data_IF_060094399448
#
_entry.id   IF_060094399448
#
_cell.length_a   1.000
_cell.length_b   1.000
_cell.length_c   1.000
_cell.angle_alpha   90.00
_cell.angle_beta   90.00
_cell.angle_gamma   90.00
#
_symmetry.space_group_name_H-M   'P 1'
#
loop_
_entity.id
_entity.type
_entity.pdbx_description
1 polymer ?
#
# COMPACT_ATOMS: atom_id res chain seq x y z
N UNK A 1 -8.06 18.19 10.44
CA UNK A 1 -7.01 18.59 10.88
C UNK A 1 -6.26 19.43 9.79
N UNK A 2 -5.02 20.47 10.35
CA UNK A 2 -4.37 21.15 9.60
C UNK A 2 -2.83 20.18 9.15
N UNK A 3 -2.58 20.31 8.42
CA UNK A 3 -1.44 18.87 7.59
C UNK A 3 -0.22 20.02 8.27
N UNK A 4 0.82 18.87 9.42
CA UNK A 4 2.12 19.41 9.75
C UNK A 4 2.93 19.65 8.83
N UNK A 5 3.63 20.88 8.35
CA UNK A 5 4.83 21.25 7.96
C UNK A 5 5.76 20.18 7.99
N UNK A 6 6.27 19.26 7.84
CA UNK A 6 7.64 18.38 8.25
C UNK A 6 8.81 19.42 7.62
N UNK A 7 9.85 20.18 8.07
CA UNK A 7 10.67 20.71 7.52
C UNK A 7 11.97 19.62 7.29
N UNK A 8 12.27 19.42 5.84
CA UNK A 8 12.74 18.32 4.70
C UNK A 8 14.27 19.87 4.95
N UNK A 9 15.73 19.25 4.81
CA UNK A 9 16.33 19.71 4.82
C UNK A 9 16.89 19.85 3.20
N UNK A 10 17.24 20.36 2.36
CA UNK A 10 17.07 20.34 0.74
C UNK A 10 18.31 18.89 0.60
N UNK A 11 19.41 18.77 1.24
CA UNK A 11 20.58 18.23 1.31
C UNK A 11 19.21 16.39 0.79
N UNK A 12 18.80 16.03 2.07
CA UNK A 12 17.86 15.21 2.19
C UNK A 12 16.51 14.80 1.22
N UNK A 13 16.50 15.55 -0.12
CA UNK A 13 15.61 15.39 -1.03
C UNK A 13 16.37 14.60 -2.18
N UNK A 14 15.90 13.47 -2.03
CA UNK A 14 16.35 12.48 -3.33
C UNK A 14 15.58 12.84 -4.64
N UNK A 15 15.80 13.79 -5.40
CA UNK A 15 15.58 14.14 -6.77
C UNK A 15 15.20 12.53 -8.07
N UNK A 16 16.56 11.95 -7.69
CA UNK A 16 16.21 10.83 -8.62
C UNK A 16 15.34 9.68 -8.51
N UNK A 17 14.83 9.20 -7.50
CA UNK A 17 13.31 8.63 -7.31
C UNK A 17 12.41 8.87 -7.71
N UNK A 18 12.15 10.29 -7.56
CA UNK A 18 10.74 11.13 -8.37
C UNK A 18 11.30 11.07 -9.75
N UNK A 19 12.17 11.31 -10.26
CA UNK A 19 12.48 11.92 -11.41
C UNK A 19 12.62 10.77 -12.50
N UNK A 20 12.58 9.66 -11.93
CA UNK A 20 13.30 8.14 -12.97
C UNK A 20 12.10 7.01 -12.81
N UNK A 21 10.76 7.61 -12.50
CA UNK A 21 9.75 6.64 -11.83
C UNK A 21 8.55 7.29 -12.18
N UNK A 22 7.94 6.82 -13.21
CA UNK A 22 6.88 7.50 -14.13
C UNK A 22 5.29 6.70 -12.93
N UNK A 23 5.77 6.07 -11.69
CA UNK A 23 4.90 5.06 -11.52
C UNK A 23 5.14 5.08 -9.72
N UNK A 24 5.73 6.69 -9.65
CA UNK A 24 5.84 7.22 -8.00
C UNK A 24 5.74 8.67 -8.20
N UNK A 25 4.16 8.63 -7.31
CA UNK A 25 3.79 10.08 -7.96
C UNK A 25 4.53 11.08 -6.87
N UNK A 26 5.51 11.26 -6.59
CA UNK A 26 5.76 12.74 -5.87
C UNK A 26 7.43 12.95 -6.48
N UNK A 27 7.44 14.07 -6.42
CA UNK A 27 8.51 15.15 -6.98
C UNK A 27 9.74 14.99 -6.17
N UNK A 28 9.64 14.60 -4.79
CA UNK A 28 10.59 14.97 -4.26
C UNK A 28 10.16 14.15 -3.08
N UNK A 29 11.37 12.84 -2.76
CA UNK A 29 11.11 12.07 -1.55
C UNK A 29 11.91 12.70 -0.44
N UNK A 30 11.11 12.58 1.04
CA UNK A 30 11.93 13.30 2.17
C UNK A 30 11.38 12.35 3.08
N UNK A 31 11.81 10.78 3.15
CA UNK A 31 11.42 10.05 4.37
C UNK A 31 12.35 9.56 5.58
N UNK A 32 11.74 8.88 6.17
CA UNK A 32 12.67 8.07 7.52
C UNK A 32 13.51 7.10 6.63
N UNK A 33 14.47 6.54 7.50
CA UNK A 33 14.81 5.36 6.94
C UNK A 33 14.52 4.11 6.73
N UNK A 34 13.10 4.11 7.15
CA UNK A 34 11.92 2.66 6.70
C UNK A 34 11.51 3.02 5.87
N UNK A 35 10.85 4.78 5.46
CA UNK A 35 10.19 4.53 3.94
C UNK A 35 10.74 4.34 3.38
N UNK A 36 11.98 4.49 3.28
CA UNK A 36 13.44 4.66 1.73
C UNK A 36 13.45 3.01 2.24
N UNK A 37 13.26 2.65 2.91
CA UNK A 37 13.87 0.98 3.05
C UNK A 37 12.43 0.25 2.23
N UNK A 38 11.48 0.72 2.22
CA UNK A 38 9.59 0.41 1.66
C UNK A 38 10.06 0.96 0.08
N UNK A 39 10.22 2.20 -0.18
CA UNK A 39 10.73 2.38 -1.29
C UNK A 39 11.39 1.43 -2.06
N UNK A 40 12.53 1.14 -1.75
CA UNK A 40 13.44 -0.25 -2.22
C UNK A 40 13.37 -0.87 -2.46
N UNK A 41 12.37 -1.86 -1.18
CA UNK A 41 11.75 -3.06 -1.23
C UNK A 41 10.53 -3.41 -2.65
N UNK A 42 9.90 -2.47 -3.10
CA UNK A 42 8.68 -2.33 -3.46
C UNK A 42 9.78 -2.31 -5.09
N UNK A 43 10.65 -1.06 -5.09
CA UNK A 43 11.40 -0.88 -6.66
C UNK A 43 12.42 -2.02 -7.10
N UNK A 44 12.62 -3.04 -5.87
CA UNK A 44 13.42 -4.00 -6.55
C UNK A 44 12.04 -5.15 -7.08
N UNK A 45 10.95 -5.19 -6.71
CA UNK A 45 10.13 -5.83 -7.56
C UNK A 45 8.94 -5.48 -8.16
N UNK A 46 9.16 -4.29 -8.73
CA UNK A 46 8.60 -3.17 -9.88
C UNK A 46 9.07 -3.72 -10.86
N UNK A 47 9.65 -4.65 -11.60
CA UNK A 47 9.64 -4.93 -12.78
C UNK A 47 8.58 -6.66 -13.11
N UNK A 48 8.38 -7.41 -11.72
CA UNK A 48 7.58 -8.27 -11.71
C UNK A 48 5.98 -7.90 -12.04
N UNK A 49 5.70 -6.80 -11.13
CA UNK A 49 4.57 -6.00 -10.87
C UNK A 49 4.15 -5.53 -12.98
N UNK A 50 4.92 -4.33 -13.08
CA UNK A 50 4.91 -3.88 -14.27
C UNK A 50 4.71 -4.96 -15.62
N UNK A 51 4.86 -5.97 -14.97
CA UNK A 51 4.69 -7.12 -16.41
C UNK A 51 2.78 -7.55 -16.22
N UNK A 52 2.49 -7.38 -15.01
CA UNK A 52 1.59 -7.57 -15.26
C UNK A 52 0.28 -6.62 -15.03
N UNK A 53 0.76 -5.59 -14.29
CA UNK A 53 0.14 -4.39 -13.88
C UNK A 53 0.55 -2.77 -14.54
N UNK A 54 -0.85 -2.31 -14.23
CA UNK A 54 -0.16 -0.56 -14.53
C UNK A 54 -0.03 -0.85 -12.90
N UNK A 55 1.38 0.59 -12.14
CA UNK A 55 1.63 0.13 -10.89
C UNK A 55 1.84 1.99 -10.71
N UNK A 56 1.06 2.30 -9.47
CA UNK A 56 1.20 3.56 -8.78
C UNK A 56 1.22 3.40 -7.45
N UNK A 57 2.57 3.96 -6.62
CA UNK A 57 2.78 4.25 -5.26
C UNK A 57 2.51 5.58 -5.13
N UNK A 58 1.40 5.80 -3.53
CA UNK A 58 1.18 6.89 -3.28
C UNK A 58 1.65 7.50 -2.31
N UNK A 59 2.51 8.49 -1.82
CA UNK A 59 2.80 8.89 -0.03
C UNK A 59 1.60 9.42 0.01
N UNK A 60 0.25 9.23 1.24
CA UNK A 60 -0.66 9.92 1.23
C UNK A 60 -0.71 11.19 2.21
N UNK A 61 0.44 11.04 2.91
CA UNK A 61 0.86 12.70 4.15
C UNK A 61 -1.04 13.14 4.49
N UNK A 62 -1.18 12.04 5.36
CA UNK A 62 -2.85 12.68 6.01
C UNK A 62 -3.42 13.20 5.00
N UNK A 63 -3.88 12.81 4.19
CA UNK A 63 -4.88 13.69 3.10
C UNK A 63 -5.92 12.24 2.88
N UNK A 64 -5.41 11.21 3.09
CA UNK A 64 -6.39 10.02 2.98
C UNK A 64 -7.24 9.61 4.27
N UNK A 65 -8.23 8.82 4.65
CA UNK A 65 -8.68 8.93 6.14
C UNK A 65 -9.46 7.65 5.45
N UNK A 66 -9.57 6.36 6.34
CA UNK A 66 -10.25 5.50 6.71
C UNK A 66 -10.80 5.43 7.93
N UNK A 67 -12.15 4.65 8.25
CA UNK A 67 -12.17 4.29 10.08
C UNK A 67 -12.51 3.09 9.93
N UNK A 68 -12.20 2.54 11.47
CA UNK A 68 -12.10 1.22 11.38
C UNK A 68 -13.58 0.71 11.73
N UNK A 69 -13.77 -0.08 11.23
CA UNK A 69 -14.97 -1.12 11.87
C UNK A 69 -15.58 -1.14 12.71
N UNK A 70 -14.81 -1.54 13.87
CA UNK A 70 -15.74 -1.48 15.16
C UNK A 70 -16.01 -0.30 16.03
N UNK A 71 -14.87 0.45 15.98
CA UNK A 71 -15.17 1.80 16.47
C UNK A 71 -15.47 3.30 15.90
N UNK A 72 -15.02 3.14 14.09
CA UNK A 72 -15.19 4.50 13.60
C UNK A 72 -13.68 5.32 13.94
N UNK A 73 -12.73 5.00 14.53
CA UNK A 73 -11.47 4.97 14.66
C UNK A 73 -10.88 5.26 13.67
N UNK A 74 -10.13 6.51 13.07
CA UNK A 74 -9.08 6.92 11.85
C UNK A 74 -8.34 6.78 12.21
N UNK A 75 -8.13 5.95 10.48
CA UNK A 75 -6.52 5.31 10.31
C UNK A 75 -6.14 6.42 9.11
N UNK A 76 -4.95 6.40 8.82
CA UNK A 76 -4.52 7.51 8.06
C UNK A 76 -3.35 6.29 6.93
N UNK A 77 -3.09 5.57 6.55
CA UNK A 77 -2.48 4.45 6.01
C UNK A 77 -1.00 5.61 5.45
N UNK A 78 0.31 5.49 5.92
CA UNK A 78 1.33 6.36 4.96
C UNK A 78 1.74 6.23 3.50
N UNK A 79 1.33 4.75 2.54
CA UNK A 79 1.40 4.48 1.56
C UNK A 79 0.36 3.84 1.06
N UNK A 80 -0.27 4.29 -0.40
CA UNK A 80 -1.18 3.28 -0.75
C UNK A 80 -0.70 2.74 -2.03
N UNK A 81 -0.72 1.64 -2.68
CA UNK A 81 -0.02 0.95 -3.85
C UNK A 81 -1.39 0.55 -5.02
N UNK A 82 -1.27 0.89 -5.81
CA UNK A 82 -2.78 1.01 -7.33
C UNK A 82 -1.98 0.16 -7.80
N UNK A 83 -2.55 -1.33 -8.06
CA UNK A 83 -2.71 -1.75 -9.53
C UNK A 83 -4.02 -2.06 -10.23
N UNK A 84 -3.59 -1.83 -11.73
CA UNK A 84 -4.51 -2.27 -12.60
C UNK A 84 -3.97 -3.31 -13.41
N UNK A 85 -4.67 -4.19 -13.75
CA UNK A 85 -4.90 -5.30 -14.15
C UNK A 85 -4.34 -4.63 -15.81
N UNK A 86 -3.28 -4.90 -16.69
CA UNK A 86 -2.95 -4.57 -18.22
C UNK A 86 -4.01 -5.54 -19.29
N UNK A 87 -4.75 -6.52 -18.82
CA UNK A 87 -5.34 -7.06 -19.56
C UNK A 87 -6.62 -7.59 -18.27
N UNK A 88 -8.12 -7.89 -18.98
CA UNK A 88 -9.12 -7.95 -18.39
C UNK A 88 -8.86 -9.48 -17.57
N UNK A 89 -8.77 -9.58 -16.90
CA UNK A 89 -8.91 -10.50 -15.67
C UNK A 89 -10.29 -11.53 -15.90
N UNK A 90 -10.24 -12.81 -16.48
CA UNK A 90 -11.09 -13.92 -16.48
C UNK A 90 -10.72 -14.52 -15.25
N UNK A 91 -10.07 -14.47 -13.95
CA UNK A 91 -9.51 -14.94 -12.62
C UNK A 91 -10.54 -14.39 -11.57
N UNK A 92 -10.58 -14.93 -10.75
CA UNK A 92 -11.68 -14.10 -9.72
C UNK A 92 -13.01 -13.87 -10.13
N UNK A 93 -13.81 -14.82 -11.50
CA UNK A 93 -15.20 -14.05 -11.36
C UNK A 93 -15.34 -12.65 -12.40
N UNK A 94 -14.93 -12.09 -12.14
CA UNK A 94 -14.81 -10.73 -13.05
C UNK A 94 -14.21 -10.71 -14.88
N UNK A 95 -15.23 -10.59 -15.46
CA UNK A 95 -14.85 -10.08 -17.05
C UNK A 95 -14.18 -8.98 -17.19
N UNK A 96 -13.73 -8.17 -17.32
CA UNK A 96 -13.04 -6.63 -17.15
C UNK A 96 -11.55 -6.49 -16.17
N UNK A 97 -11.34 -5.08 -16.49
CA UNK A 97 -10.12 -5.04 -15.52
C UNK A 97 -10.44 -5.07 -13.89
N UNK A 98 -9.75 -5.93 -12.92
CA UNK A 98 -9.24 -5.56 -11.85
C UNK A 98 -8.78 -4.51 -11.20
N UNK A 99 -8.57 -3.83 -10.11
CA UNK A 99 -7.68 -3.06 -10.04
C UNK A 99 -7.78 -3.52 -8.02
N UNK A 100 -6.54 -3.30 -7.75
CA UNK A 100 -6.05 -3.28 -6.42
C UNK A 100 -5.58 -1.82 -5.50
N UNK A 101 -6.33 -1.55 -4.59
CA UNK A 101 -5.75 -0.99 -3.29
C UNK A 101 -5.18 -1.33 -2.53
N UNK A 102 -3.81 -1.34 -2.26
CA UNK A 102 -3.20 -1.73 -1.44
C UNK A 102 -2.55 -0.81 -0.65
N UNK A 103 -2.75 -0.87 1.17
CA UNK A 103 -2.45 -0.13 2.51
C UNK A 103 -1.77 -0.72 2.89
N UNK A 104 -0.54 0.68 2.75
CA UNK A 104 0.98 -0.19 3.69
C UNK A 104 1.48 0.84 4.64
N UNK A 105 1.74 0.39 6.32
CA UNK A 105 2.04 0.93 7.25
C UNK A 105 3.93 0.53 7.25
N UNK A 106 5.00 1.32 7.10
CA UNK A 106 5.99 1.49 7.33
C UNK A 106 6.02 1.71 9.10
N UNK A 107 6.37 0.61 9.96
CA UNK A 107 6.40 0.87 11.52
C UNK A 107 8.06 0.26 12.15
N UNK A 108 8.30 1.25 13.10
CA UNK A 108 9.39 1.13 13.53
C UNK A 108 9.18 -0.33 14.87
N UNK A 109 9.89 -1.19 14.99
CA UNK A 109 9.35 -2.29 16.46
C UNK A 109 9.03 -1.62 17.16
N UNK A 110 9.51 -0.63 17.96
CA UNK A 110 8.99 -0.19 19.22
C UNK A 110 7.66 1.10 19.12
N UNK A 111 6.80 0.91 18.15
CA UNK A 111 5.40 1.57 17.92
C UNK A 111 4.42 0.39 17.28
N UNK A 112 4.82 -1.11 17.23
CA UNK A 112 4.07 -1.93 16.92
C UNK A 112 2.94 -2.32 18.24
N UNK A 113 3.26 -2.13 19.52
CA UNK A 113 2.61 -2.48 19.96
C UNK A 113 1.64 -1.90 20.76
N UNK A 114 1.56 -0.09 20.69
CA UNK A 114 1.24 0.45 20.50
C UNK A 114 -0.34 0.55 19.73
N UNK A 115 0.14 0.22 18.30
CA UNK A 115 -0.72 0.66 17.16
C UNK A 115 -0.97 -0.49 17.08
N UNK A 116 -0.96 -1.35 17.46
CA UNK A 116 -1.77 -2.97 17.00
C UNK A 116 -3.04 -3.18 16.42
N UNK A 117 -4.10 -2.18 16.44
CA UNK A 117 -5.43 -1.78 16.18
C UNK A 117 -4.88 -1.31 14.79
N UNK A 118 -3.99 -0.91 14.64
CA UNK A 118 -3.84 -0.29 13.25
C UNK A 118 -3.96 -1.92 12.31
N UNK A 119 -2.96 -2.55 12.67
CA UNK A 119 -2.47 -3.55 11.87
C UNK A 119 -4.01 -4.60 11.80
N UNK A 120 -4.27 -5.29 12.90
CA UNK A 120 -5.67 -5.75 12.70
C UNK A 120 -6.76 -4.72 12.16
N UNK A 121 -6.50 -3.85 11.93
CA UNK A 121 -7.91 -2.94 10.68
C UNK A 121 -7.04 -3.08 9.70
N UNK A 122 -5.90 -3.23 8.64
CA UNK A 122 -5.87 -3.65 7.64
C UNK A 122 -5.65 -5.31 7.33
N UNK A 123 -5.99 -5.85 8.33
CA UNK A 123 -6.11 -7.67 8.26
C UNK A 123 -8.13 -7.30 8.36
N UNK A 124 -8.56 -6.68 8.55
CA UNK A 124 -9.69 -6.45 8.39
C UNK A 124 -10.25 -6.29 7.10
N UNK A 125 -9.73 -5.03 6.52
CA UNK A 125 -9.69 -4.72 5.17
C UNK A 125 -9.58 -5.64 4.23
N UNK A 126 -8.47 -6.82 4.38
CA UNK A 126 -8.55 -8.02 3.43
C UNK A 126 -9.00 -9.15 3.28
N UNK A 127 -9.90 -9.31 4.47
CA UNK A 127 -10.77 -10.10 4.80
C UNK A 127 -12.00 -9.54 4.65
N UNK A 128 -12.53 -8.11 4.81
CA UNK A 128 -13.74 -7.84 4.15
C UNK A 128 -13.51 -7.66 2.48
N UNK A 129 -12.58 -7.24 2.22
CA UNK A 129 -12.56 -6.78 0.65
C UNK A 129 -11.43 -6.85 -0.60
N UNK A 130 -10.67 -8.11 0.23
CA UNK A 130 -9.25 -8.73 -0.38
C UNK A 130 -9.57 -9.83 -1.65
N UNK A 131 -10.80 -10.48 -0.92
CA UNK A 131 -10.82 -11.86 -1.65
C UNK A 131 -12.39 -11.62 -2.75
N UNK A 132 -13.60 -12.31 -1.48
CA UNK A 132 -15.01 -12.55 -2.85
C UNK A 132 -15.68 -11.23 -2.83
N UNK A 133 -15.86 -10.07 -2.24
CA UNK A 133 -16.57 -8.77 -1.80
C UNK A 133 -15.24 -7.80 -2.52
N UNK A 134 -15.82 -7.98 -4.28
CA UNK A 134 -15.04 -6.99 -5.52
C UNK A 134 -15.95 -5.70 -5.01
N UNK A 135 -16.10 -4.20 -5.04
CA UNK A 135 -16.46 -3.48 -4.79
C UNK A 135 -17.10 -2.85 -6.23
N UNK A 136 -18.61 -3.22 -6.43
CA UNK A 136 -19.47 -3.38 -8.09
C UNK A 136 -20.11 -2.08 -8.11
N UNK A 137 -20.15 -0.94 -7.21
CA UNK A 137 -21.18 -0.45 -7.55
C UNK A 137 -20.70 1.15 -8.26
N UNK A 138 -21.19 1.18 -9.72
CA UNK A 138 -20.67 1.94 -10.76
C UNK A 138 -19.28 2.29 -10.66
N UNK A 139 -18.19 1.18 -9.92
CA UNK A 139 -17.29 2.09 -10.21
C UNK A 139 -16.18 0.54 -10.60
N UNK A 140 -15.34 0.77 -11.15
CA UNK A 140 -14.67 -0.21 -11.77
C UNK A 140 -14.15 -1.38 -10.45
N UNK A 141 -13.88 -2.93 -11.01
CA UNK A 141 -13.91 -3.94 -9.69
C UNK A 141 -12.70 -3.44 -9.11
N UNK A 142 -12.58 -3.14 -7.75
CA UNK A 142 -11.95 -3.30 -6.75
C UNK A 142 -11.74 -3.69 -5.66
N UNK A 143 -10.48 -4.63 -5.76
CA UNK A 143 -9.93 -5.03 -3.89
C UNK A 143 -9.36 -4.22 -3.28
N UNK A 144 -9.70 -4.62 -1.95
CA UNK A 144 -8.85 -3.37 -1.22
C UNK A 144 -8.13 -4.32 0.01
N UNK A 145 -6.83 -4.12 -0.04
CA UNK A 145 -6.06 -5.05 0.37
C UNK A 145 -4.96 -3.99 1.61
N UNK A 146 -5.29 -4.09 3.01
CA UNK A 146 -4.34 -4.14 4.06
C UNK A 146 -2.95 -4.79 4.43
N UNK A 147 -1.74 -4.58 3.76
CA UNK A 147 -0.20 -5.10 4.37
C UNK A 147 -0.53 -5.05 6.01
N UNK A 148 0.39 -6.13 6.31
CA UNK A 148 1.00 -6.36 7.76
C UNK A 148 2.17 -4.83 7.54
N UNK A 149 2.79 -4.61 9.12
CA UNK A 149 3.63 -3.85 8.98
C UNK A 149 4.89 -3.88 8.44
N UNK A 150 5.06 -3.22 8.00
CA UNK A 150 6.65 -2.87 7.20
C UNK A 150 7.54 -2.59 8.32
N UNK A 151 9.04 -3.22 9.14
CA UNK A 151 9.25 -3.30 10.15
C UNK A 151 11.26 -3.26 9.53
N UNK A 152 12.17 -2.83 10.22
CA UNK A 152 12.93 -2.74 9.96
C UNK A 152 13.42 -4.19 10.61
N UNK A 153 14.08 -4.98 9.71
CA UNK A 153 15.47 -6.09 9.98
C UNK A 153 15.29 -7.38 10.42
N UNK A 154 13.86 -7.40 10.92
CA UNK A 154 13.39 -9.40 11.44
C UNK A 154 12.33 -9.58 11.13
N UNK A 155 11.13 -8.98 11.11
CA UNK A 155 9.61 -8.95 11.16
C UNK A 155 9.08 -8.61 9.49
N UNK A 156 9.64 -8.34 8.97
CA UNK A 156 9.40 -8.50 7.39
C UNK A 156 8.51 -9.79 6.55
N UNK A 157 9.34 -10.81 6.93
CA UNK A 157 8.18 -11.99 6.52
C UNK A 157 7.11 -12.27 6.35
N UNK A 158 6.44 -11.43 7.19
CA UNK A 158 5.10 -11.81 6.64
C UNK A 158 4.66 -10.69 5.47
N UNK A 159 4.83 -9.27 5.68
CA UNK A 159 5.21 -8.11 5.00
C UNK A 159 5.67 -9.07 3.36
N UNK A 160 6.97 -9.71 3.33
CA UNK A 160 7.20 -10.39 2.38
C UNK A 160 6.76 -11.20 1.65
N UNK A 161 5.87 -11.82 2.22
CA UNK A 161 4.85 -13.15 2.32
C UNK A 161 3.54 -12.23 1.46
N UNK A 162 3.13 -11.72 1.78
CA UNK A 162 1.48 -11.02 1.57
C UNK A 162 1.90 -10.03 0.47
N UNK A 163 3.13 -9.26 0.31
CA UNK A 163 3.25 -9.19 -1.09
C UNK A 163 3.21 -9.42 -2.06
N UNK A 164 2.79 -8.64 -3.33
CA UNK A 164 2.31 -7.36 -3.24
C UNK A 164 0.18 -8.05 -3.23
N UNK A 165 0.12 -9.04 -3.34
CA UNK A 165 -1.35 -9.64 -2.98
C UNK A 165 -1.63 -10.80 -2.20
N UNK A 166 -0.49 -11.43 -1.79
CA UNK A 166 -0.54 -12.85 -0.75
C UNK A 166 -1.38 -13.63 -1.14
N UNK A 167 -2.09 -13.55 -0.13
CA UNK A 167 -3.56 -15.36 0.05
C UNK A 167 -4.49 -15.00 -1.13
N UNK A 168 -4.53 -13.66 -1.23
CA UNK A 168 -5.92 -12.56 -1.79
C UNK A 168 -5.16 -13.19 -3.59
N UNK A 169 -4.54 -13.62 -3.54
CA UNK A 169 -4.26 -14.35 -5.05
C UNK A 169 -4.25 -16.27 -5.20
N UNK A 170 -4.42 -16.41 -3.78
CA UNK A 170 -4.52 -17.77 -4.21
C UNK A 170 -6.04 -18.68 -4.78
N UNK A 171 -6.48 -17.67 -5.29
CA UNK A 171 -7.81 -18.11 -5.74
C UNK A 171 -7.37 -18.64 -7.51
N UNK A 172 -6.93 -19.85 -7.61
CA UNK A 172 -7.05 -20.65 -8.96
C UNK A 172 -7.59 -21.65 -8.92
#
# INVERSE_FOLDING_TARGET
GTPKQKWVKKDDVKTDIATQNDWYVMDNFAGTGLEEALIQFISARLGDLKSKYDVHLIRNEEVFKLNNFADGEGFMPDFILLLKDKQKSSSNGVNDFLHYQIFIEPKGEHLVETDGWKEEFLEAITVEYGMDKILQKDTPHYRLIGLPFFTDHQKNGQFTESFPLGAASLEK
#
